data_IF_316077843952
#
_entry.id   IF_316077843952
#
_cell.length_a   1.000
_cell.length_b   1.000
_cell.length_c   1.000
_cell.angle_alpha   90.00
_cell.angle_beta   90.00
_cell.angle_gamma   90.00
#
_symmetry.space_group_name_H-M   'P 1'
#
loop_
_entity.id
_entity.type
_entity.pdbx_description
1 polymer ?
#
# COMPACT_ATOMS: atom_id res chain seq x y z
N UNK A 1 1.07 -17.97 1.16
CA UNK A 1 0.74 -17.48 2.25
C UNK A 1 1.90 -16.74 3.19
N UNK A 2 1.48 -15.28 2.90
CA UNK A 2 2.35 -14.09 3.54
C UNK A 2 2.69 -14.51 5.04
N UNK A 3 3.73 -14.22 5.69
CA UNK A 3 4.16 -14.40 7.39
C UNK A 3 3.66 -13.61 7.52
N UNK A 4 2.27 -13.77 8.70
CA UNK A 4 1.20 -12.99 9.86
C UNK A 4 3.18 -12.24 10.70
N UNK A 5 3.20 -11.13 10.34
CA UNK A 5 4.55 -10.74 11.49
C UNK A 5 3.48 -10.56 12.72
N UNK A 6 4.04 -11.40 14.09
CA UNK A 6 3.65 -11.55 15.08
C UNK A 6 3.76 -10.44 15.87
N UNK A 7 2.87 -9.65 16.49
CA UNK A 7 2.55 -8.41 16.93
C UNK A 7 3.56 -8.65 18.45
N UNK A 8 4.18 -9.98 18.82
CA UNK A 8 5.47 -9.81 19.22
C UNK A 8 6.48 -9.58 19.38
N UNK A 9 6.67 -9.65 18.00
CA UNK A 9 8.31 -9.27 17.20
C UNK A 9 8.11 -7.77 16.93
N UNK A 10 6.97 -7.08 16.86
CA UNK A 10 7.39 -5.28 17.14
C UNK A 10 7.52 -4.77 18.61
N UNK A 11 6.79 -5.13 19.43
CA UNK A 11 7.09 -4.65 20.61
C UNK A 11 8.22 -4.87 20.80
N UNK A 12 9.48 -5.85 21.05
CA UNK A 12 10.60 -5.83 21.50
C UNK A 12 11.50 -5.00 20.82
N UNK A 13 11.14 -4.31 19.30
CA UNK A 13 11.85 -3.45 18.90
C UNK A 13 11.12 -1.94 19.61
N UNK A 14 10.16 -1.28 20.10
CA UNK A 14 10.22 -0.60 21.22
C UNK A 14 10.78 -0.28 22.40
N UNK A 15 11.14 -1.37 22.59
CA UNK A 15 11.58 -1.72 24.15
C UNK A 15 13.36 -1.58 24.22
N UNK A 16 14.21 -0.94 22.43
CA UNK A 16 15.02 -0.94 22.76
C UNK A 16 15.33 0.93 21.75
N UNK A 17 14.39 1.46 21.79
CA UNK A 17 13.88 2.74 20.94
C UNK A 17 14.61 4.18 21.86
N UNK A 18 15.09 4.77 21.62
CA UNK A 18 15.75 5.85 22.08
C UNK A 18 14.87 6.88 22.34
N UNK A 19 14.37 7.23 23.31
CA UNK A 19 12.98 8.42 23.61
C UNK A 19 13.84 9.61 24.17
N UNK A 20 13.56 10.66 23.83
CA UNK A 20 13.98 12.40 24.51
C UNK A 20 12.55 13.02 24.86
N UNK A 21 12.44 13.02 26.32
CA UNK A 21 11.35 13.40 27.02
C UNK A 21 11.55 14.97 26.97
N UNK A 22 10.22 15.92 26.90
CA UNK A 22 10.85 17.00 27.49
C UNK A 22 9.91 17.64 27.78
N UNK A 23 9.67 17.83 29.37
CA UNK A 23 7.87 17.43 29.93
C UNK A 23 6.76 17.08 29.33
N UNK A 24 6.00 17.64 28.10
CA UNK A 24 4.62 17.26 28.28
C UNK A 24 4.82 16.41 26.54
N UNK A 25 6.30 16.56 25.92
CA UNK A 25 6.39 16.16 24.27
C UNK A 25 7.62 15.12 25.08
N UNK A 26 7.39 13.89 23.97
CA UNK A 26 8.42 13.12 23.32
C UNK A 26 8.72 12.79 21.91
N UNK A 27 10.39 12.64 21.62
CA UNK A 27 10.84 12.47 20.29
C UNK A 27 11.34 10.89 20.66
N UNK A 28 10.50 9.63 20.25
CA UNK A 28 11.14 8.30 19.44
C UNK A 28 11.94 7.94 18.61
N UNK A 29 12.82 7.60 18.57
CA UNK A 29 13.48 7.06 17.25
C UNK A 29 14.21 5.65 17.19
N UNK A 30 13.42 5.02 16.17
CA UNK A 30 14.09 3.67 16.24
C UNK A 30 15.70 3.13 16.47
N UNK A 31 16.05 2.36 17.46
CA UNK A 31 17.45 1.81 17.66
C UNK A 31 18.16 1.95 15.86
N UNK A 32 17.19 1.16 15.34
CA UNK A 32 18.35 1.17 13.65
C UNK A 32 18.42 2.54 12.74
N UNK A 33 17.53 3.55 13.83
CA UNK A 33 17.88 4.67 13.12
C UNK A 33 17.15 4.63 11.37
N UNK A 34 16.36 4.10 11.19
CA UNK A 34 15.90 3.73 9.73
C UNK A 34 14.40 4.32 10.41
N UNK A 35 14.14 5.69 9.47
CA UNK A 35 12.19 5.83 9.56
C UNK A 35 12.86 7.25 10.50
N UNK A 36 11.87 7.89 10.32
CA UNK A 36 11.32 9.49 10.90
C UNK A 36 11.26 9.26 11.96
N UNK A 37 11.27 10.07 13.38
CA UNK A 37 11.54 10.13 14.52
C UNK A 37 9.79 10.70 14.71
N UNK A 38 9.31 9.49 15.47
CA UNK A 38 7.44 9.86 16.17
C UNK A 38 7.60 10.59 17.34
N UNK A 39 7.16 11.91 16.91
CA UNK A 39 6.74 12.72 17.73
C UNK A 39 5.61 12.87 18.99
N UNK A 40 5.38 12.48 19.89
CA UNK A 40 4.46 12.42 20.89
C UNK A 40 4.14 13.67 21.74
N UNK A 41 2.77 13.59 21.80
CA UNK A 41 2.38 14.38 23.09
C UNK A 41 2.05 14.23 23.77
N UNK A 42 1.78 14.91 25.22
CA UNK A 42 0.97 14.23 26.55
C UNK A 42 -0.10 15.14 26.73
N UNK A 43 -1.08 14.28 26.42
CA UNK A 43 -2.71 15.32 26.33
C UNK A 43 -3.48 13.94 27.67
N UNK A 44 -3.92 14.85 28.67
CA UNK A 44 -4.27 14.33 29.95
C UNK A 44 -3.74 13.41 30.52
N UNK A 45 -2.84 13.38 30.45
CA UNK A 45 -1.66 11.96 31.11
C UNK A 45 -1.35 11.10 30.02
N UNK A 46 -1.94 10.93 28.85
CA UNK A 46 -1.81 9.83 28.22
C UNK A 46 -0.70 10.37 26.50
N UNK A 47 0.22 9.83 26.16
CA UNK A 47 1.21 10.32 25.34
C UNK A 47 -0.03 9.39 23.63
N UNK A 48 0.04 10.44 23.18
CA UNK A 48 -0.51 10.60 21.75
C UNK A 48 0.55 10.96 20.72
N UNK A 49 0.30 10.51 19.04
CA UNK A 49 0.54 10.97 18.53
C UNK A 49 -0.13 11.80 17.52
N UNK A 50 0.21 13.26 16.82
CA UNK A 50 -0.72 13.43 16.37
C UNK A 50 -1.27 13.10 15.22
N UNK A 51 -2.64 12.88 14.78
CA UNK A 51 -3.69 12.34 13.42
C UNK A 51 -2.53 13.11 12.30
N UNK A 52 -2.06 14.47 12.09
CA UNK A 52 -0.95 14.68 11.21
C UNK A 52 0.18 14.55 10.83
N UNK A 53 0.68 13.90 11.80
CA UNK A 53 2.37 13.13 11.24
C UNK A 53 2.14 11.91 11.02
N UNK A 54 0.67 11.03 10.79
CA UNK A 54 0.62 9.89 10.13
C UNK A 54 0.45 10.37 8.18
N UNK A 55 0.09 11.54 7.91
CA UNK A 55 0.06 12.22 6.72
C UNK A 55 0.92 12.56 6.74
N UNK A 56 2.51 13.03 6.95
CA UNK A 56 2.92 13.92 6.51
C UNK A 56 3.66 13.77 4.85
N UNK A 57 3.72 12.25 4.37
CA UNK A 57 4.44 11.74 3.40
C UNK A 57 3.43 11.20 2.41
N UNK A 58 2.15 11.18 2.47
CA UNK A 58 1.27 10.52 1.41
C UNK A 58 1.13 11.87 0.88
N UNK A 59 1.96 11.63 -0.71
CA UNK A 59 2.04 12.64 -1.81
C UNK A 59 0.62 12.40 -1.89
N UNK A 60 -0.08 13.53 -2.76
CA UNK A 60 -1.88 13.23 -3.03
C UNK A 60 -1.94 13.00 -4.45
N UNK A 61 -0.88 12.93 -5.02
CA UNK A 61 -0.53 12.51 -6.28
C UNK A 61 -0.42 10.66 -6.37
N UNK A 62 -0.02 10.56 -5.43
CA UNK A 62 -0.73 9.26 -4.64
C UNK A 62 -2.08 8.52 -4.82
N UNK A 63 -2.48 9.73 -4.29
CA UNK A 63 -3.76 9.06 -3.87
C UNK A 63 -4.62 9.09 -4.74
N UNK A 64 -4.62 10.21 -5.42
CA UNK A 64 -5.30 10.33 -7.04
C UNK A 64 -4.88 9.27 -7.98
N UNK A 65 -3.79 8.70 -7.89
CA UNK A 65 -3.59 7.58 -8.03
C UNK A 65 -4.08 6.57 -8.28
N UNK A 66 -4.37 5.96 -6.79
CA UNK A 66 -4.79 5.34 -6.09
C UNK A 66 -6.66 4.71 -6.49
N UNK A 67 -7.48 6.35 -6.54
CA UNK A 67 -8.30 6.49 -7.07
C UNK A 67 -8.56 6.27 -8.49
N UNK A 68 -7.69 6.82 -9.21
CA UNK A 68 -7.62 6.21 -10.51
C UNK A 68 -7.53 4.72 -10.81
N UNK A 69 -6.57 4.01 -9.99
CA UNK A 69 -6.64 2.58 -10.17
C UNK A 69 -8.32 1.98 -9.93
N UNK A 70 -8.40 2.70 -8.88
CA UNK A 70 -9.89 1.79 -7.91
C UNK A 70 -10.94 2.00 -9.04
N UNK A 71 -11.02 3.31 -9.54
CA UNK A 71 -12.26 3.33 -10.90
C UNK A 71 -12.01 2.75 -11.92
N UNK A 72 -10.92 2.52 -12.57
CA UNK A 72 -9.98 1.23 -13.51
C UNK A 72 -11.02 0.23 -13.62
N UNK A 73 -10.53 -0.50 -12.35
CA UNK A 73 -10.79 -1.88 -12.01
C UNK A 73 -12.42 -2.13 -11.59
N UNK A 74 -12.65 -0.82 -10.90
CA UNK A 74 -14.36 -0.93 -10.94
C UNK A 74 -14.93 -1.37 -12.17
N UNK A 75 -14.56 -0.09 -13.46
CA UNK A 75 -15.91 0.02 -14.74
C UNK A 75 -14.82 -1.35 -15.39
N UNK A 76 -13.96 -1.81 -15.16
CA UNK A 76 -13.50 -3.57 -15.78
C UNK A 76 -14.26 -4.53 -15.31
N UNK A 77 -14.77 -4.73 -13.89
CA UNK A 77 -15.54 -5.37 -13.37
C UNK A 77 -16.85 -5.00 -14.09
N UNK A 78 -17.59 -4.02 -14.02
CA UNK A 78 -19.00 -3.76 -14.66
C UNK A 78 -19.33 -4.29 -15.62
N UNK A 79 -17.84 -3.95 -16.63
CA UNK A 79 -18.10 -4.33 -17.95
C UNK A 79 -18.41 -5.83 -18.08
N UNK A 80 -17.35 -6.32 -17.92
CA UNK A 80 -17.12 -8.09 -17.88
C UNK A 80 -19.02 -8.49 -17.16
N UNK A 81 -19.39 -8.37 -15.89
CA UNK A 81 -20.50 -8.39 -14.97
C UNK A 81 -21.51 -7.88 -16.19
N UNK A 82 -21.33 -6.91 -17.06
CA UNK A 82 -22.80 -6.23 -17.81
C UNK A 82 -22.52 -7.71 -19.10
N UNK A 83 -21.38 -8.17 -20.01
CA UNK A 83 -20.61 -9.07 -20.66
C UNK A 83 -21.79 -10.25 -20.31
N UNK A 84 -21.48 -10.93 -19.77
CA UNK A 84 -21.89 -12.18 -18.56
C UNK A 84 -23.35 -12.35 -18.59
N UNK A 85 -24.00 -11.04 -18.04
CA UNK A 85 -25.02 -11.07 -17.80
C UNK A 85 -26.00 -10.43 -19.34
N UNK A 86 -25.64 -10.16 -20.30
CA UNK A 86 -26.27 -10.02 -21.59
C UNK A 86 -26.20 -11.18 -22.05
N UNK A 87 -25.77 -12.67 -21.58
CA UNK A 87 -25.21 -13.95 -22.69
C UNK A 87 -24.53 -13.73 -23.65
N UNK A 88 -23.55 -12.71 -23.62
CA UNK A 88 -22.36 -12.60 -24.76
C UNK A 88 -21.55 -13.99 -25.16
N UNK A 89 -21.42 -14.57 -23.95
CA UNK A 89 -20.61 -15.72 -24.00
C UNK A 89 -21.38 -17.11 -23.69
N UNK A 90 -21.28 -18.12 -24.58
CA UNK A 90 -21.92 -18.91 -25.13
C UNK A 90 -21.44 -19.98 -23.46
N UNK A 91 -20.82 -20.24 -22.97
CA UNK A 91 -20.16 -20.76 -21.60
C UNK A 91 -19.28 -20.14 -20.98
N UNK A 92 -19.48 -20.83 -19.49
CA UNK A 92 -18.56 -20.23 -18.13
C UNK A 92 -17.64 -20.10 -19.01
N UNK A 93 -16.90 -21.39 -19.15
CA UNK A 93 -15.01 -21.27 -19.41
C UNK A 93 -14.69 -20.80 -20.94
N UNK A 94 -15.58 -20.35 -21.45
CA UNK A 94 -15.27 -19.29 -23.04
C UNK A 94 -15.35 -17.52 -22.28
N UNK A 95 -16.13 -17.69 -21.39
CA UNK A 95 -16.25 -16.10 -20.36
C UNK A 95 -15.02 -15.98 -19.40
N UNK A 96 -14.54 -16.72 -18.86
CA UNK A 96 -13.34 -17.04 -18.21
C UNK A 96 -12.19 -16.71 -19.04
N UNK A 97 -12.21 -17.20 -20.22
CA UNK A 97 -11.33 -17.32 -20.90
C UNK A 97 -10.58 -15.79 -21.45
N UNK A 98 -12.05 -15.19 -22.18
CA UNK A 98 -12.26 -14.30 -22.95
C UNK A 98 -11.68 -13.06 -21.57
N UNK A 99 -12.52 -12.94 -20.48
CA UNK A 99 -12.53 -12.08 -19.38
C UNK A 99 -10.93 -12.26 -19.24
N UNK A 100 -10.61 -13.04 -18.95
CA UNK A 100 -8.34 -12.98 -18.39
C UNK A 100 -7.78 -12.42 -20.04
N UNK A 101 -8.19 -13.01 -20.75
CA UNK A 101 -7.49 -11.99 -21.91
C UNK A 101 -7.99 -10.58 -22.17
N UNK A 102 -8.79 -10.24 -21.95
CA UNK A 102 -9.14 -8.80 -22.23
C UNK A 102 -8.55 -8.02 -20.96
N UNK A 103 -8.64 -8.73 -19.78
CA UNK A 103 -8.12 -7.68 -18.39
C UNK A 103 -6.83 -7.93 -18.68
N UNK A 104 -6.00 -9.12 -19.07
CA UNK A 104 -4.56 -8.70 -19.63
C UNK A 104 -4.59 -7.74 -19.92
N UNK A 105 -5.11 -7.36 -21.44
CA UNK A 105 -4.58 -6.40 -22.59
C UNK A 105 -5.33 -5.16 -22.00
N UNK A 106 -6.27 -4.96 -21.37
CA UNK A 106 -6.79 -3.46 -20.67
C UNK A 106 -5.44 -2.94 -19.33
N UNK A 107 -5.30 -3.84 -18.66
CA UNK A 107 -4.12 -3.56 -17.81
C UNK A 107 -2.85 -2.90 -18.40
N UNK A 108 -2.27 -4.31 -19.65
CA UNK A 108 -0.92 -3.35 -20.44
C UNK A 108 -1.15 -2.20 -20.90
N UNK A 109 -2.42 -1.86 -21.85
CA UNK A 109 -2.87 -0.67 -22.33
C UNK A 109 -2.94 0.49 -21.11
N UNK A 110 -3.59 0.38 -20.13
CA UNK A 110 -3.50 1.02 -18.56
C UNK A 110 -2.30 1.37 -18.28
N UNK A 111 -1.51 0.50 -18.45
CA UNK A 111 0.02 0.70 -17.80
C UNK A 111 0.51 1.52 -19.07
N UNK A 112 1.08 0.89 -20.13
CA UNK A 112 1.78 1.93 -21.00
C UNK A 112 0.92 3.22 -21.05
N UNK A 113 -0.27 3.49 -20.96
CA UNK A 113 -1.20 4.91 -20.76
C UNK A 113 -0.74 5.59 -19.84
N UNK A 114 -0.10 5.41 -18.65
CA UNK A 114 0.39 6.28 -17.57
C UNK A 114 1.84 6.62 -17.18
N UNK A 115 2.73 6.16 -18.77
CA UNK A 115 4.09 6.23 -18.98
C UNK A 115 4.44 5.70 -18.07
N UNK A 116 6.09 4.68 -17.99
CA UNK A 116 6.55 4.08 -17.62
C UNK A 116 6.29 4.20 -15.64
N UNK A 117 5.51 3.52 -15.00
CA UNK A 117 5.42 3.34 -13.80
C UNK A 117 6.59 2.69 -13.67
N UNK A 118 7.93 3.32 -13.54
CA UNK A 118 9.07 2.33 -12.67
C UNK A 118 8.38 1.38 -11.30
N UNK A 119 8.46 0.66 -11.38
CA UNK A 119 8.63 0.05 -10.95
C UNK A 119 9.49 -0.15 -9.39
N UNK A 120 9.02 -0.20 -8.03
CA UNK A 120 9.84 -0.12 -7.46
C UNK A 120 10.74 -1.24 -7.60
N UNK A 121 12.02 -1.24 -7.93
CA UNK A 121 13.18 -2.24 -8.04
C UNK A 121 13.46 -2.86 -7.04
N UNK A 122 12.76 -3.95 -6.59
CA UNK A 122 13.12 -4.89 -5.78
C UNK A 122 14.36 -5.52 -6.76
N UNK A 123 15.19 -5.17 -6.52
CA UNK A 123 16.38 -5.54 -6.67
C UNK A 123 16.80 -6.64 -5.94
N UNK A 124 17.50 -8.13 -6.31
CA UNK A 124 18.08 -9.10 -5.76
C UNK A 124 19.32 -8.64 -4.99
N UNK A 125 19.12 -9.11 -3.72
CA UNK A 125 20.17 -8.50 -2.94
C UNK A 125 21.23 -9.54 -3.11
N UNK A 126 21.97 -9.90 -4.46
CA UNK A 126 23.29 -10.92 -4.41
C UNK A 126 24.48 -10.38 -3.37
N UNK A 127 24.01 -11.23 -1.91
CA UNK A 127 25.35 -10.93 -1.57
C UNK A 127 26.25 -11.85 -1.35
N UNK A 128 27.90 -11.13 -1.60
CA UNK A 128 29.08 -12.22 -1.74
C UNK A 128 29.29 -12.86 -0.67
N UNK A 129 29.52 -14.03 -0.64
CA UNK A 129 30.78 -15.12 0.46
C UNK A 129 32.42 -15.31 -0.19
#
# INVERSE_FOLDING_TARGET
MPPRISSATTLSQLDVAVETIDGDSAVVISQDGRGDPFKLKKVSGQWQIAASDFSKDVDPSRIQQSIDDMNFSATLIEQYAGDVNSGKYKTANEAKELIQLQMRAAIEAYANSRGAATLPSTAPSSGPG
#
